data_IF_294529178865
#
_entry.id   IF_294529178865
#
_cell.length_a   1.000
_cell.length_b   1.000
_cell.length_c   1.000
_cell.angle_alpha   90.00
_cell.angle_beta   90.00
_cell.angle_gamma   90.00
#
_symmetry.space_group_name_H-M   'P 1'
#
loop_
_entity.id
_entity.type
_entity.pdbx_description
1 polymer ?
#
# COMPACT_ATOMS: atom_id res chain seq x y z
N UNK A 1 -5.26 25.04 -7.33
CA UNK A 1 -5.06 23.55 -6.92
C UNK A 1 -5.07 23.32 -5.69
N UNK A 2 -6.61 22.62 -5.10
CA UNK A 2 -6.76 22.59 -3.76
C UNK A 2 -6.26 20.95 -3.30
N UNK A 3 -5.44 21.43 -2.38
CA UNK A 3 -5.09 20.20 -1.91
C UNK A 3 -6.04 19.60 -1.20
N UNK A 4 -6.88 18.50 -1.91
CA UNK A 4 -6.83 17.67 -1.10
C UNK A 4 -6.65 16.88 0.23
N UNK A 5 -6.67 17.69 1.41
CA UNK A 5 -6.42 17.06 2.94
C UNK A 5 -7.41 15.58 2.62
N UNK A 6 -6.36 14.69 3.05
CA UNK A 6 -6.63 13.27 3.33
C UNK A 6 -7.27 13.07 4.80
N UNK A 7 -7.94 11.83 5.20
CA UNK A 7 -8.30 12.11 6.24
C UNK A 7 -7.66 12.06 7.39
N UNK A 8 -8.30 12.76 8.32
CA UNK A 8 -7.02 12.37 9.85
C UNK A 8 -6.70 11.11 10.49
N UNK A 9 -5.65 10.97 11.18
CA UNK A 9 -5.49 9.91 10.96
C UNK A 9 -6.59 9.00 12.15
N UNK A 10 -7.33 9.36 12.90
CA UNK A 10 -8.40 8.62 13.50
C UNK A 10 -9.66 8.24 12.58
N UNK A 11 -9.75 9.09 11.53
CA UNK A 11 -10.92 8.60 10.65
C UNK A 11 -10.28 7.87 9.71
N UNK A 12 -9.19 7.58 9.50
CA UNK A 12 -8.69 7.01 8.39
C UNK A 12 -8.46 5.11 9.06
N UNK A 13 -8.23 5.55 10.41
CA UNK A 13 -8.71 4.08 11.22
C UNK A 13 -9.74 3.34 11.86
N UNK A 14 -10.72 4.32 11.38
CA UNK A 14 -11.85 3.77 11.74
C UNK A 14 -12.43 3.68 10.00
N UNK A 15 -11.86 4.06 8.78
CA UNK A 15 -12.60 3.87 7.70
C UNK A 15 -11.20 2.53 7.31
N UNK A 16 -10.39 2.06 7.82
CA UNK A 16 -9.88 0.79 7.30
C UNK A 16 -10.31 -0.18 8.31
N UNK A 17 -10.99 0.19 9.92
CA UNK A 17 -11.67 -1.11 10.66
C UNK A 17 -12.95 -0.74 10.43
N UNK A 18 -13.59 -0.20 9.56
CA UNK A 18 -15.32 -0.21 9.19
C UNK A 18 -15.37 -1.63 7.36
N UNK A 19 -13.82 -1.21 6.59
CA UNK A 19 -13.33 -1.74 5.66
C UNK A 19 -13.08 -3.58 6.18
N UNK A 20 -12.28 -3.80 7.13
CA UNK A 20 -12.61 -5.29 7.92
C UNK A 20 -13.80 -5.69 8.37
N UNK A 21 -14.54 -5.03 8.61
CA UNK A 21 -15.83 -5.33 9.25
C UNK A 21 -16.94 -5.73 8.31
N UNK A 22 -16.55 -5.28 6.98
CA UNK A 22 -17.79 -5.64 6.03
C UNK A 22 -17.73 -7.38 5.97
N UNK A 23 -18.58 -8.12 6.07
CA UNK A 23 -18.82 -9.63 5.90
C UNK A 23 -19.31 -10.03 4.28
N UNK A 24 -20.56 -9.19 3.51
CA UNK A 24 -20.64 -9.32 2.51
C UNK A 24 -19.65 -8.25 1.17
N UNK A 25 -19.66 -10.11 0.03
CA UNK A 25 -18.52 -9.56 -0.86
C UNK A 25 -19.09 -8.21 -1.45
N UNK A 26 -20.40 -7.77 -1.74
CA UNK A 26 -20.90 -7.26 -2.93
C UNK A 26 -20.83 -5.41 -2.24
N UNK A 27 -21.06 -5.50 -0.75
CA UNK A 27 -20.71 -4.36 0.01
C UNK A 27 -18.83 -4.03 0.46
N UNK A 28 -18.35 -5.09 0.53
CA UNK A 28 -16.88 -4.87 0.31
C UNK A 28 -16.26 -4.26 -0.61
N UNK A 29 -16.55 -4.68 -1.86
CA UNK A 29 -16.32 -4.45 -3.29
C UNK A 29 -16.76 -2.85 -3.36
N UNK A 30 -17.92 -2.78 -3.01
CA UNK A 30 -18.40 -0.92 -3.60
C UNK A 30 -18.11 -0.36 -1.93
N UNK A 31 -17.60 -0.35 -1.31
CA UNK A 31 -16.44 0.13 0.00
C UNK A 31 -15.39 0.42 -0.62
N UNK A 32 -14.23 -0.29 -1.19
CA UNK A 32 -13.56 -0.11 -1.81
C UNK A 32 -13.29 0.20 -2.93
N UNK A 33 -14.10 0.44 -3.63
CA UNK A 33 -14.48 0.78 -5.06
C UNK A 33 -14.38 2.92 -4.95
N UNK A 34 -15.09 3.06 -3.57
CA UNK A 34 -15.56 4.48 -3.43
C UNK A 34 -14.34 4.94 -2.78
N UNK A 35 -13.32 3.92 -1.83
CA UNK A 35 -12.04 4.23 -1.55
C UNK A 35 -11.41 4.47 -1.87
N UNK A 36 -11.14 3.73 -3.24
CA UNK A 36 -10.03 3.77 -4.01
C UNK A 36 -9.14 5.11 -4.50
N UNK A 37 -10.08 6.54 -4.58
CA UNK A 37 -9.24 8.01 -5.01
C UNK A 37 -8.23 8.46 -3.44
N UNK A 38 -8.85 7.94 -2.10
CA UNK A 38 -8.54 8.79 -0.92
C UNK A 38 -6.95 7.57 -0.82
N UNK A 39 -7.20 6.31 -1.10
CA UNK A 39 -6.53 5.12 -0.62
C UNK A 39 -5.00 5.25 -0.31
N UNK A 40 -4.29 5.59 -1.23
CA UNK A 40 -3.09 5.82 -0.99
C UNK A 40 -2.72 7.20 0.04
N UNK A 41 -3.40 8.33 -0.04
CA UNK A 41 -3.37 8.82 0.82
C UNK A 41 -3.91 8.59 2.03
N UNK A 42 -4.65 8.10 2.08
CA UNK A 42 -5.55 7.71 3.64
C UNK A 42 -4.60 6.42 4.53
N UNK A 43 -3.44 5.76 3.32
CA UNK A 43 -1.93 4.68 3.95
C UNK A 43 -1.24 5.96 3.89
N UNK A 44 -0.75 6.73 3.34
CA UNK A 44 0.50 7.78 3.72
C UNK A 44 -0.16 8.52 5.45
N UNK A 45 -1.31 8.36 5.41
CA UNK A 45 -1.22 9.23 6.78
C UNK A 45 -1.50 8.02 7.43
N UNK A 46 -1.27 6.98 7.68
CA UNK A 46 -1.15 5.59 8.57
C UNK A 46 0.09 5.26 8.89
N UNK A 47 1.19 6.17 7.91
CA UNK A 47 2.47 6.16 7.67
C UNK A 47 3.02 4.55 7.54
N UNK A 48 2.43 4.05 6.92
CA UNK A 48 2.66 2.66 6.64
C UNK A 48 3.87 1.92 6.15
N UNK A 49 4.26 1.56 6.76
CA UNK A 49 6.18 0.71 6.63
C UNK A 49 6.34 -0.47 5.76
N UNK A 50 5.07 -1.02 5.07
CA UNK A 50 5.45 -2.20 5.45
C UNK A 50 6.37 -2.21 3.57
N UNK A 51 6.13 -1.42 2.55
CA UNK A 51 6.71 -1.29 1.85
C UNK A 51 8.36 -0.99 1.99
N UNK A 52 8.72 -0.08 2.53
CA UNK A 52 9.83 0.02 3.22
C UNK A 52 10.90 -1.03 3.81
N UNK A 53 10.02 -1.68 4.81
CA UNK A 53 10.48 -3.12 5.72
C UNK A 53 10.53 -4.01 4.34
N UNK A 54 9.69 -4.04 3.61
CA UNK A 54 10.03 -5.10 2.24
C UNK A 54 11.43 -4.81 1.96
N UNK A 55 11.41 -3.91 1.34
CA UNK A 55 12.69 -3.45 0.34
C UNK A 55 14.55 -3.63 1.14
N UNK A 56 13.85 -2.98 2.65
CA UNK A 56 14.93 -3.45 3.58
C UNK A 56 15.71 -4.75 3.73
N UNK A 57 14.47 -5.54 4.08
CA UNK A 57 14.57 -7.26 3.81
C UNK A 57 15.16 -7.80 2.94
N UNK A 58 14.72 -7.80 1.51
CA UNK A 58 14.97 -7.79 0.34
C UNK A 58 16.62 -7.68 0.28
N UNK A 59 17.02 -6.40 0.69
CA UNK A 59 18.56 -6.25 0.31
C UNK A 59 19.45 -6.73 1.50
N UNK A 60 18.79 -6.85 2.68
CA UNK A 60 19.89 -8.33 3.58
C UNK A 60 19.80 -9.53 3.03
N UNK A 61 18.80 -10.16 2.13
CA UNK A 61 18.79 -11.47 2.04
C UNK A 61 19.65 -11.76 0.44
N UNK A 62 19.78 -10.61 -0.32
CA UNK A 62 19.75 -11.02 -1.84
C UNK A 62 21.55 -10.72 -1.49
N UNK A 63 22.33 -11.80 -2.26
CA UNK A 63 23.95 -11.89 -2.02
C UNK A 63 24.89 -10.49 -2.60
N UNK A 64 23.66 -10.01 -3.42
CA UNK A 64 24.24 -8.67 -4.39
C UNK A 64 22.97 -7.64 -4.54
N UNK A 65 23.61 -6.58 -5.21
CA UNK A 65 22.67 -4.99 -5.11
C UNK A 65 21.35 -5.69 -5.71
N UNK A 66 20.69 -5.09 -5.47
CA UNK A 66 18.81 -5.44 -6.08
C UNK A 66 18.57 -4.77 -7.60
N UNK A 67 19.30 -4.15 -7.85
CA UNK A 67 19.06 -3.62 -9.01
C UNK A 67 19.79 -4.63 -10.10
N UNK A 68 20.55 -5.70 -10.02
CA UNK A 68 21.11 -7.11 -10.31
C UNK A 68 20.15 -7.74 -10.35
N UNK A 69 18.74 -7.83 -9.36
CA UNK A 69 18.23 -8.96 -9.42
C UNK A 69 17.00 -8.54 -10.28
N UNK A 70 16.50 -9.61 -10.71
CA UNK A 70 14.82 -9.93 -11.61
C UNK A 70 14.28 -9.80 -10.30
N UNK A 71 12.89 -9.08 -9.52
CA UNK A 71 12.03 -9.62 -8.85
C UNK A 71 10.65 -9.16 -9.54
N UNK A 72 9.66 -9.93 -9.06
CA UNK A 72 8.19 -10.17 -9.46
C UNK A 72 7.72 -9.74 -8.06
N UNK A 73 6.85 -9.13 -7.75
CA UNK A 73 6.23 -9.11 -6.74
C UNK A 73 4.52 -9.29 -6.77
N UNK A 74 4.19 -10.14 -6.47
CA UNK A 74 3.19 -11.42 -6.79
C UNK A 74 2.17 -10.49 -5.66
N UNK A 75 0.86 -10.08 -6.54
CA UNK A 75 -0.40 -9.25 -5.46
C UNK A 75 0.29 -7.70 -4.77
N UNK A 76 1.01 -7.28 -5.15
CA UNK A 76 1.86 -6.00 -4.80
C UNK A 76 0.89 -4.55 -4.71
N UNK A 77 -0.29 -5.46 -4.60
CA UNK A 77 -1.80 -4.20 -4.14
C UNK A 77 -1.31 -2.61 -5.38
N UNK A 78 -0.84 -1.35 -4.70
CA UNK A 78 -1.03 -0.33 -5.37
C UNK A 78 0.74 -0.20 -5.72
N UNK A 79 1.67 -1.31 -5.85
CA UNK A 79 2.63 -1.43 -6.38
C UNK A 79 3.69 -0.47 -5.21
N UNK A 80 3.45 0.07 -4.37
CA UNK A 80 4.47 0.39 -3.42
C UNK A 80 5.82 0.03 -3.26
N UNK A 81 5.86 -1.18 -2.67
CA UNK A 81 7.02 -2.31 -3.03
C UNK A 81 7.97 -1.88 -4.21
N UNK A 82 7.54 -1.36 -5.43
CA UNK A 82 7.88 -1.58 -6.50
C UNK A 82 8.90 -0.29 -6.87
N UNK A 83 7.84 0.63 -6.64
CA UNK A 83 7.85 1.96 -6.08
C UNK A 83 9.35 2.92 -5.54
N UNK A 84 9.75 1.69 -4.07
CA UNK A 84 10.79 2.02 -3.44
C UNK A 84 12.26 1.23 -4.16
N UNK A 85 11.91 -0.06 -4.61
CA UNK A 85 13.39 -0.41 -4.97
C UNK A 85 13.54 -0.35 -6.75
N UNK A 86 15.13 -0.53 -7.06
CA UNK A 86 15.23 -0.58 -7.83
C UNK A 86 15.04 -1.72 -8.54
N UNK A 87 14.64 -2.12 -10.12
CA UNK A 87 14.24 -3.51 -11.11
C UNK A 87 13.40 -4.40 -10.18
N UNK A 88 12.59 -3.84 -9.43
CA UNK A 88 11.09 -4.62 -8.65
C UNK A 88 10.20 -4.12 -9.50
N UNK A 89 9.17 -5.53 -9.88
CA UNK A 89 8.19 -5.23 -11.32
C UNK A 89 7.00 -6.13 -10.52
N UNK A 90 5.84 -4.87 -10.69
CA UNK A 90 4.71 -5.53 -11.02
C UNK A 90 4.29 -6.16 -12.46
#
# INVERSE_FOLDING_TARGET
MAQEEGGSLPEVRARVRAAHGIPDLAQKLHFCYRWAPDYDQDVATLQYRAPHLTVDCLTQALPGPLHSALILDVACGTGLVAAEGPSMRC
#
